data_IF_533733198088
#
_entry.id   IF_533733198088
#
_cell.length_a   1.000
_cell.length_b   1.000
_cell.length_c   1.000
_cell.angle_alpha   90.00
_cell.angle_beta   90.00
_cell.angle_gamma   90.00
#
_symmetry.space_group_name_H-M   'P 1'
#
loop_
_entity.id
_entity.type
_entity.pdbx_description
1 polymer ?
#
# COMPACT_ATOMS: atom_id res chain seq x y z
N UNK A 1 1.26 6.73 -4.27
CA UNK A 1 0.84 5.43 -4.59
C UNK A 1 -0.34 4.61 -4.04
N UNK A 2 -0.76 4.56 -2.60
CA UNK A 2 -1.37 4.26 -2.27
C UNK A 2 -2.75 4.90 -1.79
N UNK A 3 -2.48 6.17 -1.87
CA UNK A 3 -4.13 7.39 -2.02
C UNK A 3 -4.07 7.53 -3.46
N UNK A 4 -3.37 7.27 -4.50
CA UNK A 4 -3.45 7.49 -5.93
C UNK A 4 -4.55 6.27 -6.33
N UNK A 5 -4.55 5.24 -5.75
CA UNK A 5 -5.42 4.13 -6.38
C UNK A 5 -7.12 3.76 -5.68
N UNK A 6 -7.09 4.99 -5.25
CA UNK A 6 -8.86 5.23 -4.73
C UNK A 6 -9.34 6.48 -5.78
N UNK A 7 -8.17 7.46 -6.13
CA UNK A 7 -8.43 8.36 -6.47
C UNK A 7 -8.99 7.81 -8.38
N UNK A 8 -7.91 6.66 -8.64
CA UNK A 8 -7.84 6.10 -10.34
C UNK A 8 -8.96 5.04 -10.75
N UNK A 9 -8.45 4.52 -9.49
CA UNK A 9 -9.10 2.89 -9.77
C UNK A 9 -10.53 2.61 -10.07
N UNK A 10 -11.47 3.30 -9.42
CA UNK A 10 -12.77 3.62 -9.35
C UNK A 10 -13.46 4.11 -10.47
N UNK A 11 -12.57 4.43 -11.25
CA UNK A 11 -13.31 5.38 -13.10
C UNK A 11 -12.49 3.93 -13.95
N UNK A 12 -11.59 3.80 -13.90
CA UNK A 12 -10.64 2.55 -14.72
C UNK A 12 -11.44 1.42 -14.44
N UNK A 13 -12.36 0.98 -13.49
CA UNK A 13 -13.02 -0.53 -13.13
C UNK A 13 -14.53 -0.35 -14.27
N UNK A 14 -14.84 1.26 -14.18
CA UNK A 14 -16.10 1.42 -15.11
C UNK A 14 -15.67 1.52 -16.34
N UNK A 15 -14.76 2.22 -16.41
CA UNK A 15 -14.61 3.02 -18.42
C UNK A 15 -13.75 2.35 -19.15
N UNK A 16 -12.82 1.36 -18.21
CA UNK A 16 -11.73 0.34 -19.26
C UNK A 16 -11.87 -0.70 -19.01
N UNK A 17 -12.22 -1.56 -17.34
CA UNK A 17 -12.30 -2.93 -17.42
C UNK A 17 -13.76 -3.16 -17.55
N UNK A 18 -14.77 -2.41 -18.11
CA UNK A 18 -16.30 -2.88 -18.26
C UNK A 18 -16.77 -3.19 -17.33
N UNK A 19 -16.79 -3.46 -15.75
CA UNK A 19 -17.59 -3.36 -14.60
C UNK A 19 -18.65 -2.62 -14.74
N UNK A 20 -20.19 -3.14 -14.54
CA UNK A 20 -21.23 -2.11 -14.01
C UNK A 20 -21.12 -1.44 -12.98
N UNK A 21 -21.21 -0.11 -12.76
CA UNK A 21 -21.20 0.65 -11.87
C UNK A 21 -21.12 0.35 -10.37
N UNK A 22 -22.71 -0.43 -10.27
CA UNK A 22 -22.76 -1.35 -9.13
C UNK A 22 -21.53 -2.21 -8.20
N UNK A 23 -21.29 -3.12 -8.95
CA UNK A 23 -19.73 -3.52 -8.51
C UNK A 23 -18.80 -2.99 -8.35
N UNK A 24 -18.38 -1.82 -8.57
CA UNK A 24 -17.22 -0.92 -8.63
C UNK A 24 -16.82 -1.21 -6.93
N UNK A 25 -17.62 -0.50 -5.76
CA UNK A 25 -17.42 -0.71 -4.32
C UNK A 25 -16.95 -1.86 -4.08
N UNK A 26 -18.32 -3.37 -4.17
CA UNK A 26 -18.14 -4.23 -3.87
C UNK A 26 -16.45 -4.82 -4.31
N UNK A 27 -16.16 -4.98 -5.32
CA UNK A 27 -14.97 -5.39 -6.08
C UNK A 27 -13.55 -4.32 -5.08
N UNK A 28 -14.19 -3.46 -4.97
CA UNK A 28 -13.11 -1.99 -4.32
C UNK A 28 -12.83 -2.54 -2.64
N UNK A 29 -13.82 -3.46 -2.32
CA UNK A 29 -14.18 -3.91 -0.91
C UNK A 29 -13.13 -5.26 -0.52
N UNK A 30 -13.23 -5.75 -1.34
CA UNK A 30 -12.02 -7.24 -1.47
C UNK A 30 -10.64 -6.72 -0.81
N UNK A 31 -10.43 -5.42 -1.37
CA UNK A 31 -9.01 -5.43 -1.06
C UNK A 31 -9.02 -4.52 1.05
N UNK A 32 -10.45 -4.22 1.08
CA UNK A 32 -10.28 -3.93 2.44
C UNK A 32 -10.83 -5.35 3.34
N UNK A 33 -10.81 -6.22 2.99
CA UNK A 33 -11.60 -7.87 3.43
C UNK A 33 -9.83 -8.11 3.94
N UNK A 34 -9.33 -8.65 2.48
CA UNK A 34 -7.52 -8.73 2.49
C UNK A 34 -7.25 -8.23 3.23
N UNK A 35 -7.16 -6.24 3.41
CA UNK A 35 -6.17 -5.56 4.76
C UNK A 35 -6.45 -6.37 6.10
N UNK A 36 -7.96 -6.89 6.46
CA UNK A 36 -7.59 -7.18 8.11
C UNK A 36 -7.38 -9.06 7.71
N UNK A 37 -7.52 -9.49 6.95
CA UNK A 37 -6.79 -11.34 6.37
C UNK A 37 -4.94 -10.62 6.96
N UNK A 38 -4.16 -9.89 6.05
CA UNK A 38 -3.28 -9.12 6.09
C UNK A 38 -2.45 -8.81 7.37
N UNK A 39 -3.33 -7.76 8.13
CA UNK A 39 -2.82 -7.34 9.18
C UNK A 39 -2.51 -8.80 10.47
N UNK A 40 -3.89 -10.16 10.39
CA UNK A 40 -3.90 -11.28 11.18
C UNK A 40 -2.45 -11.87 11.12
N UNK A 41 -1.86 -12.30 9.87
CA UNK A 41 -0.61 -12.98 9.67
C UNK A 41 1.10 -12.11 10.03
N UNK A 42 0.80 -10.84 9.63
CA UNK A 42 1.48 -9.67 9.57
C UNK A 42 2.78 -10.25 10.35
N UNK A 43 2.32 -10.51 11.93
CA UNK A 43 3.29 -10.71 12.91
C UNK A 43 4.35 -12.10 12.77
N UNK A 44 3.49 -13.16 12.22
CA UNK A 44 4.28 -14.17 11.84
C UNK A 44 5.07 -14.00 10.35
N UNK A 45 4.65 -13.54 9.55
CA UNK A 45 5.45 -12.83 8.42
C UNK A 45 6.84 -11.84 9.09
N UNK A 46 6.22 -11.21 9.69
CA UNK A 46 7.07 -9.95 10.70
C UNK A 46 8.84 -11.16 11.25
N UNK A 47 7.85 -11.58 11.95
CA UNK A 47 9.33 -12.60 12.29
C UNK A 47 10.01 -13.40 11.84
N UNK A 48 9.52 -14.24 10.69
CA UNK A 48 9.98 -15.20 9.21
C UNK A 48 10.71 -14.06 9.04
N UNK A 49 10.21 -13.17 7.96
CA UNK A 49 10.97 -12.17 6.74
C UNK A 49 11.98 -11.20 7.04
N UNK A 50 11.52 -10.48 8.63
CA UNK A 50 12.29 -9.30 9.38
C UNK A 50 11.53 -8.00 8.20
N UNK A 51 11.46 -6.82 9.02
CA UNK A 51 11.52 -5.80 8.71
C UNK A 51 11.32 -5.07 7.25
N UNK A 52 12.79 -5.49 6.69
CA UNK A 52 13.19 -4.78 5.45
C UNK A 52 12.25 -5.43 4.21
N UNK A 53 12.06 -7.41 4.18
CA UNK A 53 12.02 -8.17 3.26
C UNK A 53 10.19 -8.07 3.49
N UNK A 54 9.78 -7.85 4.50
CA UNK A 54 8.19 -7.84 4.98
C UNK A 54 7.49 -6.14 3.85
N UNK A 55 8.35 -5.14 4.23
CA UNK A 55 8.23 -4.29 3.13
C UNK A 55 8.50 -3.81 1.79
N UNK A 56 9.36 -4.84 1.56
CA UNK A 56 9.62 -4.58 0.38
C UNK A 56 8.54 -5.43 -0.49
N UNK A 57 7.93 -6.25 0.09
CA UNK A 57 6.81 -7.37 -0.90
C UNK A 57 5.68 -6.65 -0.73
N UNK A 58 5.46 -5.47 0.64
CA UNK A 58 3.97 -4.76 0.52
C UNK A 58 4.21 -3.95 -1.07
N UNK A 59 5.42 -3.01 -1.37
CA UNK A 59 5.72 -2.26 -2.25
C UNK A 59 5.21 -3.14 -3.53
N UNK A 60 6.52 -3.93 -3.56
CA UNK A 60 6.28 -5.28 -4.90
C UNK A 60 4.89 -5.33 -5.44
N UNK A 61 4.37 -5.61 -3.74
CA UNK A 61 2.30 -5.83 -4.33
C UNK A 61 1.71 -4.58 -4.83
N UNK A 62 2.05 -3.33 -5.35
CA UNK A 62 1.79 -2.04 -5.87
C UNK A 62 2.30 -1.96 -7.51
N UNK A 63 3.54 -2.54 -7.41
CA UNK A 63 4.19 -2.59 -8.56
C UNK A 63 3.37 -3.73 -9.65
N UNK A 64 3.11 -4.70 -8.66
CA UNK A 64 2.44 -5.99 -9.57
C UNK A 64 0.91 -5.41 -9.57
N UNK A 65 0.24 -4.88 -8.84
CA UNK A 65 -1.64 -4.30 -8.97
C UNK A 65 -1.27 -3.55 -10.61
N UNK A 66 -0.29 -2.29 -9.84
CA UNK A 66 -0.35 -1.12 -11.14
C UNK A 66 -0.31 -1.74 -12.66
N UNK A 67 0.83 -3.14 -12.57
CA UNK A 67 1.18 -3.58 -13.81
C UNK A 67 0.43 -4.34 -14.74
N UNK A 68 -0.77 -4.91 -13.47
CA UNK A 68 -1.35 -5.77 -14.34
C UNK A 68 -2.95 -5.02 -14.48
N UNK A 69 -3.11 -3.58 -14.12
CA UNK A 69 -4.15 -2.69 -14.50
C UNK A 69 -3.73 -2.22 -16.19
N UNK A 70 -2.23 -2.38 -16.36
CA UNK A 70 -1.38 -1.31 -17.37
C UNK A 70 -1.70 -2.32 -18.22
N UNK A 71 -1.34 -3.70 -18.33
CA UNK A 71 -1.48 -4.21 -19.16
C UNK A 71 -2.32 -5.48 -19.71
N UNK A 72 -2.96 -5.93 -18.64
CA UNK A 72 -4.27 -6.42 -18.66
C UNK A 72 -5.51 -5.99 -18.22
N UNK A 73 -6.30 -4.56 -18.69
CA UNK A 73 -7.22 -4.11 -18.06
C UNK A 73 -8.59 -4.80 -18.97
N UNK A 74 -9.07 -6.04 -19.65
CA UNK A 74 -9.77 -6.72 -19.90
C UNK A 74 -9.86 -7.46 -19.42
N UNK A 75 -8.86 -8.29 -18.51
CA UNK A 75 -9.02 -9.66 -17.68
C UNK A 75 -9.58 -9.41 -16.13
N UNK A 76 -11.03 -9.43 -15.99
CA UNK A 76 -11.64 -9.12 -15.01
C UNK A 76 -11.46 -9.83 -13.73
N UNK A 77 -11.40 -11.14 -13.85
CA UNK A 77 -11.04 -12.18 -13.06
C UNK A 77 -9.64 -11.66 -12.12
N UNK A 78 -8.75 -11.68 -13.08
CA UNK A 78 -7.34 -10.95 -12.57
C UNK A 78 -7.26 -9.76 -12.01
N UNK A 79 -8.51 -8.55 -12.33
CA UNK A 79 -8.55 -7.25 -11.97
C UNK A 79 -9.20 -7.57 -10.37
N UNK A 80 -10.10 -8.46 -10.70
CA UNK A 80 -10.63 -8.94 -9.04
C UNK A 80 -10.11 -9.62 -8.27
N UNK A 81 -8.81 -10.75 -8.68
CA UNK A 81 -7.99 -11.07 -7.74
C UNK A 81 -6.70 -10.60 -7.18
N UNK A 82 -6.55 -9.36 -7.67
CA UNK A 82 -5.47 -8.72 -7.56
C UNK A 82 -5.89 -7.43 -6.66
N UNK A 83 -7.26 -7.27 -6.50
CA UNK A 83 -7.69 -6.54 -4.81
C UNK A 83 -6.91 -7.15 -4.07
N UNK A 84 -7.50 -8.84 -3.52
CA UNK A 84 -6.71 -9.14 -2.68
C UNK A 84 -5.02 -8.41 -2.51
N UNK A 85 -4.42 -8.08 -3.41
CA UNK A 85 -3.09 -7.84 -3.59
C UNK A 85 -3.23 -6.51 -2.42
N UNK A 86 -4.02 -5.78 -2.13
CA UNK A 86 -4.28 -4.53 -1.91
C UNK A 86 -3.75 -4.39 0.01
N UNK A 87 -4.55 -5.49 0.03
CA UNK A 87 -4.37 -5.79 1.76
C UNK A 87 -2.72 -6.29 2.20
N UNK A 88 -1.98 -6.99 1.37
CA UNK A 88 -0.65 -7.42 1.27
C UNK A 88 -0.07 -5.52 1.32
N UNK A 89 -0.17 -5.03 0.66
CA UNK A 89 0.37 -3.49 0.27
C UNK A 89 0.09 -2.28 1.27
N UNK A 90 -1.07 -2.65 1.85
CA UNK A 90 -1.46 -1.94 3.02
C UNK A 90 -0.59 -2.51 4.21
N UNK A 91 -0.57 -3.67 4.52
CA UNK A 91 -0.38 -4.34 6.15
C UNK A 91 1.22 -4.59 6.20
N UNK A 92 1.72 -5.12 4.85
CA UNK A 92 2.98 -5.31 4.77
C UNK A 92 3.89 -3.37 4.86
N UNK A 93 3.50 -3.01 4.22
CA UNK A 93 4.27 -1.84 4.81
C UNK A 93 3.66 -0.83 5.46
N UNK A 94 2.45 -0.53 5.49
CA UNK A 94 1.99 0.70 6.36
C UNK A 94 1.81 0.24 7.82
N UNK A 95 1.10 -0.95 8.08
CA UNK A 95 0.73 -1.85 9.41
C UNK A 95 2.28 -1.83 10.01
N UNK A 96 3.85 -2.19 9.31
CA UNK A 96 5.13 -2.97 9.46
C UNK A 96 5.38 -1.68 10.29
N UNK A 97 5.08 0.00 9.34
CA UNK A 97 5.92 0.97 10.08
C UNK A 97 5.30 1.43 11.35
N UNK A 98 3.97 1.24 11.64
CA UNK A 98 3.98 1.32 13.05
C UNK A 98 4.69 0.33 13.97
N UNK A 99 4.14 -0.86 13.24
CA UNK A 99 5.01 -2.10 14.53
C UNK A 99 6.56 -1.26 14.84
N UNK A 100 6.77 -0.80 13.55
CA UNK A 100 8.44 -0.55 13.74
C UNK A 100 8.84 0.65 14.38
N UNK A 101 8.25 1.49 14.53
CA UNK A 101 7.88 2.46 15.47
C UNK A 101 7.77 2.46 17.01
N UNK A 102 6.91 1.27 17.17
CA UNK A 102 6.82 1.05 18.40
C UNK A 102 7.77 0.02 18.87
N UNK A 103 8.34 -0.31 17.96
CA UNK A 103 9.60 -1.91 18.10
C UNK A 103 11.11 -1.00 18.63
N UNK A 104 11.44 0.11 17.79
CA UNK A 104 12.40 0.60 17.80
C UNK A 104 12.19 2.11 18.71
N UNK A 105 11.59 3.08 18.47
CA UNK A 105 11.36 4.59 19.32
C UNK A 105 11.27 4.07 20.92
N UNK A 106 11.91 4.68 21.59
CA UNK A 106 11.65 5.50 23.20
C UNK A 106 10.27 5.27 22.98
N UNK A 107 9.32 5.15 24.33
CA UNK A 107 8.03 4.95 24.48
C UNK A 107 7.65 6.99 24.44
N UNK A 108 8.53 7.74 25.16
CA UNK A 108 8.29 8.79 25.30
C UNK A 108 7.88 9.49 23.88
N UNK A 109 8.13 9.09 22.72
CA UNK A 109 8.51 9.75 21.44
C UNK A 109 7.93 8.93 20.38
N UNK A 110 6.94 7.86 20.50
CA UNK A 110 6.26 6.81 19.73
C UNK A 110 4.98 7.45 19.20
N UNK A 111 4.64 8.29 19.96
CA UNK A 111 3.38 9.00 19.80
C UNK A 111 3.59 10.55 18.39
N UNK A 112 4.64 10.88 18.87
CA UNK A 112 4.81 11.86 17.85
C UNK A 112 5.89 11.09 16.35
N UNK A 113 6.18 10.25 16.38
CA UNK A 113 6.47 9.41 15.35
C UNK A 113 5.76 8.92 14.97
N UNK A 114 4.26 8.46 15.00
CA UNK A 114 3.70 8.14 14.71
C UNK A 114 2.78 8.87 14.00
N UNK A 115 2.69 10.10 14.84
CA UNK A 115 2.13 11.33 14.24
C UNK A 115 2.19 11.84 12.82
N UNK A 116 3.65 12.22 12.96
CA UNK A 116 4.82 12.24 11.54
C UNK A 116 4.62 11.63 10.75
N UNK A 117 4.35 10.24 10.64
CA UNK A 117 4.06 9.23 9.84
C UNK A 117 2.52 9.21 8.96
N UNK A 118 1.17 9.43 10.16
CA UNK A 118 0.23 9.71 9.85
C UNK A 118 -0.02 10.88 8.74
N UNK A 119 0.72 12.44 9.22
CA UNK A 119 0.60 13.29 8.73
C UNK A 119 1.03 13.16 7.12
N UNK A 120 2.60 12.39 7.29
CA UNK A 120 3.26 12.00 5.38
C UNK A 120 2.62 11.29 4.72
N UNK A 121 1.38 9.80 5.41
CA UNK A 121 0.57 9.68 4.57
C UNK A 121 -1.08 9.95 4.45
N UNK A 122 -1.56 10.53 5.23
CA UNK A 122 -2.70 10.81 5.27
C UNK A 122 -3.20 12.23 5.45
N UNK A 123 -1.98 13.05 5.55
CA UNK A 123 -2.10 14.74 4.98
C UNK A 123 -1.24 14.89 3.73
N UNK A 124 -0.09 15.06 3.92
CA UNK A 124 0.96 14.84 2.80
C UNK A 124 1.19 14.35 1.37
N UNK A 125 0.59 12.90 1.79
CA UNK A 125 0.56 11.98 0.74
C UNK A 125 -0.42 11.65 0.51
N UNK A 126 -2.03 12.19 0.54
CA UNK A 126 -3.05 12.14 0.33
C UNK A 126 -2.75 13.85 -0.62
N UNK A 127 -2.58 14.97 -0.30
CA UNK A 127 -2.37 16.24 -1.25
C UNK A 127 -1.49 15.84 -2.52
N UNK A 128 -0.25 15.09 -2.14
CA UNK A 128 0.43 14.61 -3.48
C UNK A 128 -0.42 14.09 -4.22
N UNK A 129 -0.90 13.02 -4.07
CA UNK A 129 -1.50 11.90 -4.95
C UNK A 129 -2.65 13.07 -5.41
N UNK A 130 -3.33 13.91 -5.24
CA UNK A 130 -4.39 14.52 -5.55
C UNK A 130 -3.67 15.35 -6.82
N UNK A 131 -2.44 16.15 -6.16
CA UNK A 131 -1.91 16.95 -7.43
C UNK A 131 -1.21 16.27 -8.04
N UNK A 132 -0.82 15.05 -8.14
CA UNK A 132 -0.09 14.10 -9.22
C UNK A 132 -1.19 13.30 -10.23
N UNK A 133 -2.27 13.02 -9.22
CA UNK A 133 -3.11 11.71 -10.54
C UNK A 133 -3.84 12.48 -10.55
N UNK A 134 -4.68 13.27 -10.31
CA UNK A 134 -6.15 14.03 -11.07
C UNK A 134 -5.63 14.45 -12.35
N UNK A 135 -4.67 15.56 -12.05
CA UNK A 135 -4.47 16.68 -13.80
C UNK A 135 -3.70 15.72 -14.72
N UNK A 136 -2.62 14.02 -14.47
CA UNK A 136 -2.15 12.97 -15.31
C UNK A 136 -3.80 12.58 -15.90
N UNK A 137 -4.37 11.96 -15.15
CA UNK A 137 -5.68 11.37 -15.73
C UNK A 137 -6.63 12.66 -16.62
N UNK A 138 -6.80 13.92 -16.41
CA UNK A 138 -7.27 14.48 -17.34
C UNK A 138 -6.46 15.08 -18.22
N UNK A 139 -5.09 15.01 -18.61
CA UNK A 139 -4.42 15.02 -19.93
C UNK A 139 -4.15 13.74 -20.51
N UNK A 140 -4.35 12.63 -19.48
CA UNK A 140 -4.53 11.35 -20.54
C UNK A 140 -5.81 11.50 -20.93
N UNK A 141 -6.73 11.98 -20.86
CA UNK A 141 -7.94 11.62 -21.09
C UNK A 141 -8.44 12.66 -22.53
N UNK A 142 -8.40 11.84 -23.74
CA UNK A 142 -8.55 12.70 -24.92
C UNK A 142 -10.15 12.23 -25.52
N UNK A 143 -10.90 13.09 -25.80
CA UNK A 143 -12.24 12.48 -26.50
C UNK A 143 -12.86 12.21 -25.78
N UNK A 144 -12.87 12.09 -24.02
CA UNK A 144 -13.71 10.86 -23.13
C UNK A 144 -13.15 9.89 -22.76
N UNK A 145 -12.11 9.67 -23.70
CA UNK A 145 -11.63 8.53 -23.65
C UNK A 145 -10.18 8.39 -22.45
N UNK A 146 -9.81 7.61 -21.57
CA UNK A 146 -8.78 8.14 -20.47
C UNK A 146 -7.80 6.86 -20.87
N UNK A 147 -6.57 7.03 -21.40
CA UNK A 147 -5.28 6.21 -21.37
C UNK A 147 -5.03 5.39 -19.66
N UNK A 148 -5.56 5.08 -19.42
CA UNK A 148 -5.26 3.87 -18.08
C UNK A 148 -3.61 3.24 -18.25
N UNK A 149 -3.69 2.81 -19.40
CA UNK A 149 -2.05 2.13 -19.45
C UNK A 149 -1.12 3.30 -18.77
N UNK A 150 -1.16 4.52 -19.53
CA UNK A 150 -0.25 5.34 -19.28
C UNK A 150 -0.62 6.30 -17.85
N UNK A 151 -1.23 5.79 -17.45
CA UNK A 151 -2.01 6.40 -16.16
C UNK A 151 -1.22 5.26 -14.75
N UNK A 152 -1.31 4.33 -15.33
CA UNK A 152 -1.27 3.30 -14.53
C UNK A 152 0.28 2.69 -14.25
N UNK A 153 1.24 3.26 -15.65
CA UNK A 153 2.42 3.21 -15.37
C UNK A 153 3.62 4.18 -14.21
N UNK A 154 2.76 4.77 -14.23
CA UNK A 154 3.35 5.91 -13.46
C UNK A 154 3.50 5.80 -12.22
N UNK A 155 1.93 5.26 -11.03
CA UNK A 155 2.26 4.41 -10.05
C UNK A 155 3.43 3.15 -10.09
N UNK A 156 3.05 1.93 -11.00
CA UNK A 156 4.25 1.06 -11.23
C UNK A 156 5.52 1.65 -11.05
N UNK A 157 6.01 2.54 -11.83
CA UNK A 157 7.50 3.22 -11.86
C UNK A 157 7.85 3.64 -10.59
N UNK A 158 6.88 4.64 -10.30
CA UNK A 158 6.90 4.96 -8.62
C UNK A 158 7.49 4.17 -7.54
N UNK A 159 6.83 2.49 -8.01
CA UNK A 159 6.81 1.66 -7.27
C UNK A 159 7.62 0.93 -6.71
N UNK A 160 8.66 1.04 -8.58
CA UNK A 160 9.70 0.06 -8.62
C UNK A 160 10.73 1.10 -7.86
N UNK A 161 10.64 2.33 -7.87
CA UNK A 161 11.59 3.51 -7.59
C UNK A 161 11.81 3.47 -5.81
N UNK A 162 10.54 3.27 -5.25
CA UNK A 162 10.45 3.00 -4.17
C UNK A 162 10.99 1.63 -3.48
N UNK A 163 11.32 0.26 -3.99
CA UNK A 163 11.81 -0.25 -4.29
C UNK A 163 13.10 -0.69 -3.74
N UNK A 164 13.60 0.21 -5.37
CA UNK A 164 15.15 0.39 -5.02
C UNK A 164 15.49 1.07 -3.80
N UNK A 165 14.70 2.44 -3.90
CA UNK A 165 15.40 3.09 -2.24
C UNK A 165 14.91 2.77 -0.52
N UNK A 166 14.33 1.84 -0.81
CA UNK A 166 14.12 0.99 0.25
C UNK A 166 14.92 -0.27 0.47
N UNK A 167 15.22 -0.69 -0.64
CA UNK A 167 16.56 -1.64 -0.51
C UNK A 167 18.02 -1.16 -0.45
N UNK A 168 18.73 0.05 -0.66
CA UNK A 168 19.57 1.02 -0.60
C UNK A 168 19.59 1.44 0.73
N UNK A 169 18.55 2.17 1.13
CA UNK A 169 18.74 3.00 2.41
C UNK A 169 18.11 2.25 3.63
N UNK A 170 17.25 1.88 3.95
CA UNK A 170 16.41 1.27 4.66
C UNK A 170 17.76 -0.26 5.27
N UNK A 171 18.15 0.06 6.56
CA UNK A 171 18.76 -0.32 7.29
C UNK A 171 18.13 -1.15 8.77
N UNK A 172 17.09 -1.93 8.79
CA UNK A 172 16.52 -1.92 10.29
C UNK A 172 17.27 -2.93 10.93
N UNK A 173 17.00 -3.05 12.47
CA UNK A 173 17.81 -3.73 13.13
C UNK A 173 17.27 -4.45 13.24
N UNK A 174 18.06 -5.74 14.09
CA UNK A 174 17.92 -7.28 13.65
C UNK A 174 17.11 -7.87 14.23
N UNK A 175 16.90 -7.38 15.64
CA UNK A 175 16.22 -7.91 16.85
C UNK A 175 14.34 -8.09 15.70
N UNK A 176 13.81 -8.68 16.02
CA UNK A 176 11.88 -8.62 15.47
C UNK A 176 11.08 -7.61 16.72
N UNK A 177 9.96 -7.05 16.08
CA UNK A 177 8.90 -6.60 16.84
C UNK A 177 9.03 -7.65 19.03
N UNK A 178 9.73 -6.87 19.48
CA UNK A 178 9.65 -7.92 21.08
C UNK A 178 8.27 -8.13 21.25
N UNK A 179 8.00 -9.63 20.73
CA UNK A 179 7.16 -9.81 21.52
C UNK A 179 6.78 -9.74 22.58
N UNK A 180 5.96 -8.98 23.49
CA UNK A 180 5.89 -8.91 24.66
C UNK A 180 6.14 -9.71 26.07
N UNK A 181 7.32 -9.77 25.88
CA UNK A 181 8.39 -10.62 27.04
C UNK A 181 7.04 -10.03 28.70
N UNK A 182 6.69 -10.64 28.59
CA UNK A 182 5.60 -10.76 30.31
C UNK A 182 6.23 -9.24 31.38
N UNK A 183 4.83 -8.95 32.15
CA UNK A 183 5.86 -7.41 32.79
C UNK A 183 6.57 -7.99 33.71
N UNK A 184 7.71 -8.19 33.62
CA UNK A 184 8.56 -8.01 34.76
C UNK A 184 7.99 -8.03 35.76
N UNK A 185 8.34 -9.31 36.54
CA UNK A 185 7.48 -9.11 37.91
C UNK A 185 8.36 -8.09 38.80
N UNK A 186 7.37 -7.59 39.38
CA UNK A 186 7.71 -6.37 40.41
C UNK A 186 8.60 -7.43 41.52
N UNK A 187 9.68 -6.53 42.20
CA UNK A 187 10.61 -7.31 43.33
C UNK A 187 9.49 -7.02 44.29
N UNK A 188 9.26 -8.01 44.94
CA UNK A 188 8.65 -8.03 46.40
C UNK A 188 8.79 -6.80 47.32
#
# INVERSE_FOLDING_TARGET
>A
IHNGYFLVTPGFLEKSAGFEGKWIMPIMSLGQIAEIAAMMILGGVLAKLGWRKTMLIGIAGHALRFGIYAFFPQNKELIIAVQLLHGICYAFFFATVYIFIDAVFPKDVRASAQGWFNLLILGLGDLAAKWLFLPLADRLTVNGVTDYKTLFLVPTGMALGAIVLLALFFRPPTFGPETNAAPAAAPH
#
